data_IF_585303796598
#
_entry.id   IF_585303796598
#
_cell.length_a   1.000
_cell.length_b   1.000
_cell.length_c   1.000
_cell.angle_alpha   90.00
_cell.angle_beta   90.00
_cell.angle_gamma   90.00
#
_symmetry.space_group_name_H-M   'P 1'
#
loop_
_entity.id
_entity.type
_entity.pdbx_description
1 polymer ?
#
# COMPACT_ATOMS: atom_id res chain seq x y z
N UNK A 1 -19.82 24.78 16.25
CA UNK A 1 -20.41 24.47 15.11
C UNK A 1 -19.21 24.00 14.53
N UNK A 2 -18.66 23.27 14.45
CA UNK A 2 -17.41 22.41 13.52
C UNK A 2 -17.84 22.01 12.13
N UNK A 3 -18.04 22.70 11.14
CA UNK A 3 -18.43 21.97 9.83
C UNK A 3 -17.28 21.42 9.52
N UNK A 4 -17.93 19.81 9.10
CA UNK A 4 -16.75 18.83 8.46
C UNK A 4 -16.83 18.85 6.92
N UNK A 5 -15.76 19.29 6.72
CA UNK A 5 -15.88 19.23 4.91
C UNK A 5 -15.04 17.51 4.33
N UNK A 6 -15.87 17.35 3.73
CA UNK A 6 -16.15 15.95 3.57
C UNK A 6 -14.98 15.94 1.80
N UNK A 7 -13.57 15.36 2.27
CA UNK A 7 -13.14 14.83 1.13
C UNK A 7 -13.20 14.19 0.43
N UNK A 8 -13.76 14.73 -0.73
CA UNK A 8 -14.44 13.56 -2.24
C UNK A 8 -12.80 13.17 -2.35
N UNK A 9 -12.66 12.01 -2.55
CA UNK A 9 -11.83 11.42 -2.81
C UNK A 9 -11.84 11.05 -4.74
N UNK A 10 -11.78 12.24 -5.76
CA UNK A 10 -11.35 11.85 -6.82
C UNK A 10 -10.21 11.03 -7.17
N UNK A 11 -10.26 9.73 -7.87
CA UNK A 11 -9.21 9.47 -8.55
C UNK A 11 -9.07 10.56 -10.16
N UNK A 12 -8.66 11.61 -9.94
CA UNK A 12 -8.28 12.14 -11.26
C UNK A 12 -7.81 11.21 -11.89
N UNK A 13 -7.78 10.95 -13.06
CA UNK A 13 -7.67 10.56 -14.21
C UNK A 13 -7.17 11.79 -15.11
N UNK A 14 -6.05 11.69 -15.09
CA UNK A 14 -5.54 13.21 -15.55
C UNK A 14 -5.68 13.71 -17.47
N UNK A 15 -6.17 14.64 -17.86
CA UNK A 15 -6.34 14.90 -19.06
C UNK A 15 -4.85 15.40 -19.26
N UNK A 16 -4.55 15.49 -20.81
CA UNK A 16 -3.63 15.97 -21.67
C UNK A 16 -3.44 17.67 -21.38
N UNK A 17 -1.94 17.59 -20.56
CA UNK A 17 -1.59 19.14 -20.83
C UNK A 17 -0.16 18.44 -21.13
N UNK A 18 0.35 19.57 -21.94
CA UNK A 18 1.65 19.17 -21.98
C UNK A 18 2.57 19.17 -21.16
N UNK A 19 3.08 18.13 -21.42
CA UNK A 19 3.87 17.70 -19.92
C UNK A 19 5.51 18.35 -20.37
N UNK A 20 5.87 19.42 -19.44
CA UNK A 20 7.71 19.21 -19.47
C UNK A 20 8.21 18.08 -18.64
N UNK A 21 8.78 16.74 -19.68
CA UNK A 21 9.17 15.63 -18.92
C UNK A 21 9.88 16.15 -17.81
N UNK A 22 9.42 15.56 -17.04
CA UNK A 22 9.75 15.47 -14.96
C UNK A 22 10.38 14.36 -15.35
N UNK A 23 11.61 13.93 -15.06
CA UNK A 23 12.68 12.70 -15.40
C UNK A 23 11.54 11.75 -13.95
N UNK A 24 10.88 10.99 -14.35
CA UNK A 24 10.10 9.95 -13.55
C UNK A 24 11.41 8.97 -13.02
N UNK A 25 10.97 8.96 -11.91
CA UNK A 25 11.84 8.19 -10.42
C UNK A 25 11.55 6.78 -11.81
N UNK A 26 12.68 6.37 -11.18
CA UNK A 26 12.95 5.02 -11.59
C UNK A 26 12.46 3.72 -10.79
N UNK A 27 11.24 3.29 -10.77
CA UNK A 27 10.54 1.58 -10.49
C UNK A 27 12.10 0.76 -9.75
N UNK A 28 12.27 1.23 -8.47
CA UNK A 28 12.50 0.35 -7.65
C UNK A 28 12.02 -1.13 -7.51
N UNK A 29 12.81 -2.16 -7.94
CA UNK A 29 12.16 -3.46 -7.94
C UNK A 29 13.23 -4.29 -7.00
N UNK A 30 12.61 -5.04 -6.41
CA UNK A 30 13.46 -6.22 -5.37
C UNK A 30 14.39 -7.58 -6.09
N UNK A 31 15.61 -6.99 -6.63
CA UNK A 31 16.41 -8.20 -6.99
C UNK A 31 16.41 -9.83 -6.52
N UNK A 32 16.02 -9.95 -5.15
CA UNK A 32 15.88 -11.41 -4.35
C UNK A 32 14.54 -11.79 -4.90
N UNK A 33 13.92 -11.72 -5.24
CA UNK A 33 12.44 -12.42 -5.93
C UNK A 33 13.34 -14.11 -6.97
N UNK A 34 12.67 -14.87 -6.32
CA UNK A 34 12.83 -16.21 -7.42
C UNK A 34 11.91 -16.17 -8.63
N UNK A 35 12.01 -17.10 -9.39
CA UNK A 35 11.25 -17.21 -10.58
C UNK A 35 10.10 -17.26 -10.69
N UNK A 36 9.34 -17.84 -9.51
CA UNK A 36 7.91 -17.64 -9.33
C UNK A 36 7.65 -16.33 -9.04
N UNK A 37 8.02 -15.60 -7.99
CA UNK A 37 8.00 -14.28 -7.44
C UNK A 37 7.89 -13.32 -8.90
N UNK A 38 9.00 -13.23 -9.53
CA UNK A 38 9.23 -12.58 -11.22
C UNK A 38 7.73 -12.75 -11.48
N UNK A 39 7.73 -14.45 -12.16
CA UNK A 39 6.25 -14.46 -12.38
C UNK A 39 4.75 -14.06 -12.01
N UNK A 40 5.04 -14.19 -10.86
CA UNK A 40 3.61 -12.97 -10.04
C UNK A 40 3.88 -11.85 -10.32
N UNK A 41 4.70 -11.21 -10.21
CA UNK A 41 5.08 -9.58 -10.63
C UNK A 41 4.19 -9.08 -11.99
N UNK A 42 5.23 -10.22 -12.40
CA UNK A 42 4.77 -9.77 -14.15
C UNK A 42 3.25 -10.42 -14.87
N UNK A 43 2.77 -11.12 -14.01
CA UNK A 43 0.97 -11.19 -14.39
C UNK A 43 0.62 -10.00 -13.43
N UNK A 44 0.57 -9.64 -12.74
CA UNK A 44 0.12 -8.76 -12.04
C UNK A 44 0.26 -7.27 -13.11
N UNK A 45 1.65 -6.96 -13.46
CA UNK A 45 1.76 -6.07 -14.26
C UNK A 45 0.76 -5.96 -15.51
N UNK A 46 0.40 -7.11 -16.29
CA UNK A 46 0.15 -7.57 -17.08
C UNK A 46 -1.42 -7.61 -17.15
N UNK A 47 -2.27 -7.91 -15.91
CA UNK A 47 -3.08 -7.69 -15.82
C UNK A 47 -3.41 -6.32 -15.62
N UNK A 48 -2.76 -5.58 -14.87
CA UNK A 48 -2.96 -4.26 -14.25
C UNK A 48 -2.91 -3.18 -16.14
N UNK A 49 -1.89 -3.43 -16.70
CA UNK A 49 -1.99 -2.95 -18.23
C UNK A 49 -3.20 -3.32 -19.20
N UNK A 50 -3.21 -4.42 -19.04
CA UNK A 50 -4.06 -5.05 -20.13
C UNK A 50 -5.90 -4.61 -19.83
N UNK A 51 -6.30 -4.35 -18.36
CA UNK A 51 -7.20 -5.00 -17.61
C UNK A 51 -7.79 -2.91 -17.32
N UNK A 52 -6.95 -2.74 -17.09
CA UNK A 52 -7.43 -1.03 -16.11
C UNK A 52 -6.53 0.03 -17.06
N UNK A 53 -5.22 0.01 -17.48
CA UNK A 53 -4.59 0.92 -18.31
C UNK A 53 -5.45 0.81 -20.15
N UNK A 54 -5.31 -0.44 -20.30
CA UNK A 54 -6.14 -0.81 -21.76
C UNK A 54 -7.40 -1.09 -21.89
N UNK A 55 -7.88 -0.51 -20.61
CA UNK A 55 -9.63 -0.67 -19.96
C UNK A 55 -10.50 -2.58 -21.01
N UNK A 56 -9.55 -3.15 -21.20
CA UNK A 56 -9.99 -4.50 -21.80
C UNK A 56 -10.38 -4.79 -20.79
N UNK A 57 -12.07 -4.88 -20.55
CA UNK A 57 -12.42 -6.47 -19.03
C UNK A 57 -12.36 -7.28 -19.50
N UNK A 58 -12.71 -7.42 -20.79
CA UNK A 58 -12.78 -8.53 -21.01
C UNK A 58 -11.63 -9.77 -20.92
N UNK A 59 -10.64 -9.70 -20.68
CA UNK A 59 -9.82 -9.97 -20.85
C UNK A 59 -9.23 -10.04 -19.24
N UNK A 60 -9.99 -10.19 -18.06
CA UNK A 60 -10.08 -10.11 -16.78
C UNK A 60 -10.10 -11.61 -16.41
N UNK A 61 -10.87 -12.60 -17.32
CA UNK A 61 -11.19 -14.04 -16.84
C UNK A 61 -9.30 -14.64 -17.34
N UNK A 62 -8.48 -14.18 -17.59
CA UNK A 62 -7.47 -14.83 -17.96
C UNK A 62 -6.39 -14.49 -16.79
N UNK A 63 -6.47 -13.61 -16.18
CA UNK A 63 -5.67 -12.76 -14.83
C UNK A 63 -6.06 -13.07 -13.76
N UNK A 64 -8.05 -12.99 -13.51
CA UNK A 64 -8.44 -12.67 -12.28
C UNK A 64 -9.41 -13.88 -12.03
N UNK A 65 -9.27 -14.53 -10.82
CA UNK A 65 -10.31 -15.61 -10.15
C UNK A 65 -11.64 -15.33 -10.43
N UNK A 66 -12.34 -15.76 -10.95
CA UNK A 66 -14.25 -15.78 -10.29
C UNK A 66 -14.19 -15.46 -8.84
N UNK A 67 -13.52 -16.15 -8.32
CA UNK A 67 -13.87 -16.24 -6.30
C UNK A 67 -12.77 -14.84 -5.81
N UNK A 68 -12.49 -13.91 -7.13
CA UNK A 68 -12.09 -13.04 -6.95
C UNK A 68 -12.21 -12.30 -5.39
N UNK A 69 -11.17 -12.26 -4.51
CA UNK A 69 -12.19 -11.08 -3.09
C UNK A 69 -11.13 -10.01 -2.97
N UNK A 70 -12.05 -8.83 -3.03
CA UNK A 70 -11.97 -7.64 -2.86
C UNK A 70 -11.90 -7.07 -1.41
N UNK A 71 -10.55 -6.44 -0.48
CA UNK A 71 -10.71 -6.27 0.63
C UNK A 71 -11.10 -4.32 1.01
N UNK A 72 -11.05 -3.49 -0.40
CA UNK A 72 -11.68 -2.35 -0.48
C UNK A 72 -13.11 -2.23 0.08
N UNK A 73 -13.55 -1.60 0.77
CA UNK A 73 -14.99 -1.19 1.54
C UNK A 73 -15.70 -0.71 0.34
N UNK A 74 -14.61 -0.03 -0.40
CA UNK A 74 -15.61 1.14 -1.42
C UNK A 74 -16.13 0.34 -3.22
N UNK A 75 -15.56 -1.09 -2.97
CA UNK A 75 -15.83 -1.96 -4.25
C UNK A 75 -15.95 -3.37 -3.97
N UNK A 76 -17.41 -4.18 -4.96
CA UNK A 76 -17.74 -5.25 -4.47
C UNK A 76 -16.79 -6.27 -4.77
N UNK A 77 -16.81 -7.50 -4.25
CA UNK A 77 -15.82 -8.59 -4.24
C UNK A 77 -16.46 -9.69 -5.18
N UNK A 78 -15.33 -10.50 -5.98
CA UNK A 78 -15.78 -11.19 -7.64
C UNK A 78 -15.16 -10.15 -8.50
N UNK A 79 -14.63 -11.40 -9.54
CA UNK A 79 -14.43 -10.82 -10.84
C UNK A 79 -15.75 -10.07 -11.54
N UNK A 80 -16.86 -10.64 -11.29
CA UNK A 80 -17.94 -9.81 -12.07
C UNK A 80 -18.09 -8.31 -11.35
N UNK A 81 -17.89 -8.35 -10.29
CA UNK A 81 -18.11 -7.17 -9.34
C UNK A 81 -16.99 -6.46 -9.78
N UNK A 82 -15.93 -6.81 -9.98
CA UNK A 82 -14.94 -5.98 -10.35
C UNK A 82 -15.24 -5.46 -12.04
N UNK A 83 -15.25 -6.47 -12.71
CA UNK A 83 -15.33 -5.90 -14.22
C UNK A 83 -17.05 -4.93 -14.31
N UNK A 84 -17.71 -5.06 -13.46
CA UNK A 84 -19.63 -3.66 -13.15
C UNK A 84 -18.52 -2.54 -12.58
N UNK A 85 -17.84 -2.27 -12.05
CA UNK A 85 -17.64 -1.23 -10.87
C UNK A 85 -16.63 -0.68 -12.24
N UNK A 86 -15.56 -0.55 -12.90
CA UNK A 86 -14.64 -0.76 -13.62
C UNK A 86 -15.60 -0.44 -15.24
N UNK A 87 -16.40 -1.17 -15.41
CA UNK A 87 -16.85 -0.92 -16.80
C UNK A 87 -17.87 0.72 -16.48
N UNK A 88 -18.58 0.95 -15.63
CA UNK A 88 -19.34 1.81 -15.11
C UNK A 88 -18.03 3.30 -14.91
N UNK A 89 -16.84 3.25 -14.33
CA UNK A 89 -16.41 3.99 -14.34
C UNK A 89 -15.37 4.60 -16.07
N UNK A 90 -15.11 3.43 -16.80
CA UNK A 90 -14.92 3.73 -18.42
C UNK A 90 -15.80 4.24 -19.06
N UNK A 91 -17.02 3.76 -18.82
CA UNK A 91 -17.95 4.28 -19.30
C UNK A 91 -18.19 5.75 -18.94
N UNK A 92 -18.09 6.30 -17.94
CA UNK A 92 -18.47 7.29 -17.30
C UNK A 92 -17.07 8.56 -18.04
N UNK A 93 -15.64 7.79 -18.15
CA UNK A 93 -14.86 8.73 -18.31
C UNK A 93 -14.27 8.74 -19.99
N UNK A 94 -15.12 7.77 -20.53
CA UNK A 94 -15.07 8.02 -22.03
C UNK A 94 -14.23 7.13 -23.12
N UNK A 95 -13.76 7.05 -23.84
CA UNK A 95 -12.32 6.30 -24.52
C UNK A 95 -12.71 4.88 -25.06
N UNK A 96 -12.14 4.52 -25.80
CA UNK A 96 -12.09 3.11 -26.15
C UNK A 96 -11.42 2.44 -25.59
N UNK A 97 -11.57 1.17 -25.37
CA UNK A 97 -10.44 -0.26 -25.49
C UNK A 97 -9.65 -0.20 -26.06
N UNK A 98 -8.41 0.10 -25.61
CA UNK A 98 -6.91 0.06 -26.73
C UNK A 98 -5.84 -0.98 -26.04
N UNK A 99 -4.98 -1.33 -26.86
CA UNK A 99 -3.93 -2.72 -27.17
C UNK A 99 -3.61 -2.36 -25.46
N UNK A 100 -2.41 -3.17 -24.69
CA UNK A 100 -2.35 -2.66 -23.39
C UNK A 100 -0.85 -2.25 -23.71
N UNK A 101 -0.19 -0.97 -23.23
CA UNK A 101 0.73 -0.05 -23.13
C UNK A 101 2.06 -1.18 -22.32
N UNK A 102 2.80 -0.84 -22.92
CA UNK A 102 4.08 -1.88 -22.63
C UNK A 102 4.16 -1.21 -21.52
N UNK A 103 4.56 -0.40 -20.86
CA UNK A 103 4.59 0.51 -19.64
C UNK A 103 3.96 1.18 -18.66
N UNK A 104 3.67 1.29 -17.41
CA UNK A 104 2.39 1.93 -16.83
C UNK A 104 2.51 3.29 -17.45
N UNK A 105 1.31 3.88 -16.94
CA UNK A 105 1.37 5.65 -17.61
C UNK A 105 1.99 6.60 -16.43
N UNK A 106 1.70 5.44 -15.28
CA UNK A 106 2.71 6.29 -13.88
C UNK A 106 2.87 4.98 -12.84
N UNK A 107 4.58 4.71 -12.88
CA UNK A 107 4.86 3.13 -12.72
C UNK A 107 4.64 3.40 -11.38
N UNK A 108 4.74 1.95 -10.48
CA UNK A 108 5.21 2.05 -9.08
C UNK A 108 6.07 2.63 -8.46
N UNK A 109 6.45 3.27 -6.97
CA UNK A 109 7.79 3.80 -6.89
C UNK A 109 8.81 2.63 -6.75
N UNK A 110 8.16 1.44 -6.14
CA UNK A 110 8.35 0.03 -5.30
C UNK A 110 7.36 -0.45 -6.11
N UNK A 111 8.06 -1.97 -6.47
CA UNK A 111 7.25 -3.06 -7.03
C UNK A 111 8.51 -4.26 -6.05
N UNK A 112 7.63 -5.21 -6.03
CA UNK A 112 8.09 -6.67 -5.72
C UNK A 112 7.29 -7.53 -5.41
N UNK A 113 7.23 -9.23 -5.49
CA UNK A 113 6.72 -10.35 -4.64
C UNK A 113 7.35 -11.05 -3.49
N UNK A 114 7.11 -11.63 -2.96
CA UNK A 114 7.07 -12.87 -1.99
C UNK A 114 5.99 -13.99 -2.21
N UNK A 115 7.02 -14.87 -2.56
CA UNK A 115 5.81 -15.65 -2.33
C UNK A 115 5.02 -15.71 -3.38
N UNK A 116 3.40 -15.76 -2.99
CA UNK A 116 2.20 -15.43 -3.83
C UNK A 116 1.58 -14.08 -3.55
N UNK A 117 2.26 -12.77 -2.60
CA UNK A 117 1.86 -12.37 -2.41
C UNK A 117 3.07 -10.93 -4.06
N UNK A 118 2.21 -9.80 -4.02
CA UNK A 118 2.70 -8.72 -5.36
C UNK A 118 2.40 -7.56 -4.35
N UNK A 119 3.51 -6.90 -4.28
CA UNK A 119 3.25 -5.53 -4.12
C UNK A 119 3.45 -4.38 -4.51
N UNK A 120 2.68 -3.58 -4.87
CA UNK A 120 2.79 -2.13 -6.07
C UNK A 120 2.82 -0.63 -4.96
N UNK A 121 3.83 -0.14 -5.15
CA UNK A 121 3.93 1.15 -3.89
C UNK A 121 3.71 2.25 -5.37
N UNK A 122 2.83 3.34 -4.95
CA UNK A 122 2.65 4.41 -5.91
C UNK A 122 2.85 5.43 -4.87
N UNK A 123 3.41 6.56 -5.81
CA UNK A 123 3.67 8.27 -4.99
C UNK A 123 2.31 8.57 -6.11
N UNK A 124 1.70 9.72 -5.24
CA UNK A 124 0.33 10.04 -5.38
C UNK A 124 0.82 11.86 -4.92
N UNK A 125 -0.02 12.43 -5.68
CA UNK A 125 0.11 14.21 -5.48
C UNK A 125 -1.37 14.47 -5.32
N UNK A 126 -1.30 15.54 -4.49
CA UNK A 126 -2.73 16.07 -3.78
C UNK A 126 -1.84 17.40 -3.37
N UNK A 127 -3.21 18.31 -3.17
CA UNK A 127 -3.27 19.66 -2.59
C UNK A 127 -3.28 19.41 -1.13
N UNK A 128 -2.43 20.77 -0.71
CA UNK A 128 -2.21 20.27 0.67
C UNK A 128 -3.54 21.17 1.32
N UNK A 129 -3.84 20.13 2.14
CA UNK A 129 -5.25 20.84 3.07
C UNK A 129 -5.48 21.73 3.90
N UNK A 130 -4.10 22.01 4.41
CA UNK A 130 -3.49 23.75 5.03
C UNK A 130 -3.57 24.58 3.91
N UNK A 131 -2.70 24.58 2.34
CA UNK A 131 -2.46 25.48 1.76
C UNK A 131 -2.83 24.63 0.38
N UNK A 132 -4.35 24.97 -0.28
CA UNK A 132 -4.58 24.32 -1.57
C UNK A 132 -3.87 25.61 -3.04
N UNK A 133 -3.16 25.99 -2.32
CA UNK A 133 -1.97 26.60 -3.85
C UNK A 133 -0.77 25.91 -3.69
N UNK A 134 -0.39 24.88 -2.93
CA UNK A 134 0.42 23.82 -2.86
C UNK A 134 -0.09 22.40 -2.85
N UNK A 135 1.25 21.56 -3.23
CA UNK A 135 0.96 20.37 -2.96
C UNK A 135 1.87 19.54 -2.67
N UNK A 136 1.36 18.46 -2.03
CA UNK A 136 2.00 17.42 -1.12
C UNK A 136 2.00 16.13 -1.89
N UNK A 137 2.77 15.20 -1.66
CA UNK A 137 3.14 13.40 -2.14
C UNK A 137 2.79 12.54 -0.84
N UNK A 138 1.99 11.57 -1.26
CA UNK A 138 1.81 10.69 -0.47
C UNK A 138 1.87 8.97 -1.00
N UNK A 139 1.75 8.02 0.00
CA UNK A 139 1.76 6.90 -1.17
C UNK A 139 0.38 6.21 -0.99
N UNK A 140 -0.01 5.71 -1.97
CA UNK A 140 -1.04 4.00 -1.81
C UNK A 140 -0.57 3.15 -2.02
N UNK A 141 -1.09 2.09 -1.72
CA UNK A 141 -0.35 0.42 -2.20
C UNK A 141 -1.60 -0.24 -2.40
N UNK A 142 -0.73 -1.27 -3.12
CA UNK A 142 -2.08 -2.28 -4.17
C UNK A 142 -0.88 -3.63 -3.52
N UNK A 143 -1.77 -4.59 -2.60
CA UNK A 143 -1.19 -5.92 -2.16
C UNK A 143 -1.80 -6.27 -3.15
N UNK A 144 -1.49 -7.65 -3.74
CA UNK A 144 -2.35 -9.27 -4.61
C UNK A 144 -1.96 -10.71 -4.19
N UNK A 145 -2.61 -11.20 -3.98
CA UNK A 145 -2.49 -12.37 -3.81
C UNK A 145 -2.82 -13.35 -5.15
N UNK A 146 -1.68 -14.10 -5.40
CA UNK A 146 -1.76 -14.94 -6.97
C UNK A 146 -1.73 -16.64 -6.24
N UNK A 147 -3.29 -16.94 -6.34
CA UNK A 147 -3.46 -18.71 -6.71
C UNK A 147 -3.57 -19.08 -7.73
N UNK A 148 -3.05 -20.20 -7.93
CA UNK A 148 -3.53 -21.06 -9.57
C UNK A 148 -3.04 -20.35 -10.54
N UNK A 149 -2.12 -19.20 -10.83
CA UNK A 149 -2.14 -18.48 -11.60
C UNK A 149 -2.98 -17.11 -11.81
N UNK A 150 -3.81 -17.16 -11.04
CA UNK A 150 -4.73 -15.93 -11.13
C UNK A 150 -4.49 -14.99 -9.94
N UNK A 151 -4.85 -13.91 -9.95
CA UNK A 151 -5.33 -12.69 -8.87
C UNK A 151 -6.51 -13.25 -8.33
N UNK A 152 -6.10 -13.57 -6.95
CA UNK A 152 -7.37 -13.96 -6.31
C UNK A 152 -7.39 -13.48 -4.78
N UNK A 153 -6.74 -12.55 -4.40
CA UNK A 153 -6.99 -10.81 -3.70
C UNK A 153 -6.75 -10.28 -3.97
N UNK A 154 -6.99 -8.86 -3.38
CA UNK A 154 -6.67 -7.90 -3.55
C UNK A 154 -6.84 -6.90 -2.26
N UNK A 155 -5.78 -6.20 -2.03
CA UNK A 155 -6.16 -5.33 -0.53
C UNK A 155 -5.21 -3.85 -1.02
N UNK A 156 -6.43 -2.59 -1.00
CA UNK A 156 -5.39 -1.62 -0.87
C UNK A 156 -6.15 -0.60 0.20
N UNK A 157 -5.66 0.71 0.52
CA UNK A 157 -6.20 1.40 1.85
C UNK A 157 -6.76 2.25 1.37
N UNK A 158 -8.02 2.23 1.72
CA UNK A 158 -9.27 2.92 1.58
C UNK A 158 -10.00 2.81 2.95
N UNK A 159 -10.55 4.11 2.69
CA UNK A 159 -12.02 4.58 4.06
C UNK A 159 -13.19 4.39 3.04
N UNK A 160 -14.22 3.93 4.01
CA UNK A 160 -15.07 4.04 3.23
C UNK A 160 -15.95 5.11 3.01
N UNK A 161 -16.60 5.43 1.78
CA UNK A 161 -16.71 7.06 1.09
C UNK A 161 -18.34 7.55 1.64
N UNK A 162 -19.19 8.62 2.63
CA UNK A 162 -19.96 8.37 2.84
C UNK A 162 -21.38 8.47 1.86
N UNK A 163 -22.36 7.58 1.97
CA UNK A 163 -23.27 6.64 1.35
C UNK A 163 -22.67 6.24 0.22
N UNK A 164 -21.88 5.74 0.10
CA UNK A 164 -21.19 4.32 -0.34
C UNK A 164 -21.75 2.75 0.40
N UNK A 165 -22.49 2.03 -0.38
CA UNK A 165 -23.23 0.93 -0.13
C UNK A 165 -21.54 0.03 0.49
N UNK A 166 -21.88 -1.00 1.48
CA UNK A 166 -20.39 -1.49 1.77
C UNK A 166 -20.24 -2.79 1.05
N UNK A 167 -19.19 -2.43 0.19
CA UNK A 167 -18.21 -3.71 -0.61
C UNK A 167 -17.11 -4.01 0.12
N UNK A 168 -16.45 -5.12 -0.67
CA UNK A 168 -15.49 -5.76 0.33
C UNK A 168 -15.55 -6.95 0.85
N UNK A 169 -14.77 -7.62 0.84
CA UNK A 169 -15.03 -9.35 2.06
C UNK A 169 -14.31 -9.13 3.31
N UNK A 170 -14.35 -9.23 4.64
CA UNK A 170 -14.55 -8.91 5.48
C UNK A 170 -13.37 -9.73 5.73
N UNK A 171 -13.13 -11.30 5.14
CA UNK A 171 -12.84 -12.65 5.36
C UNK A 171 -11.56 -12.83 3.94
N UNK A 172 -10.40 -13.85 4.14
CA UNK A 172 -9.86 -14.18 3.00
C UNK A 172 -9.53 -14.97 3.10
N UNK A 173 -8.06 -15.04 2.93
CA UNK A 173 -6.57 -15.99 3.34
C UNK A 173 -6.59 -16.04 4.80
N UNK A 174 -6.20 -17.11 5.54
CA UNK A 174 -5.66 -17.34 6.70
C UNK A 174 -4.52 -16.90 6.56
N UNK A 175 -4.12 -15.94 7.20
CA UNK A 175 -2.65 -15.15 7.35
C UNK A 175 -1.78 -15.81 8.36
N UNK A 176 -2.27 -16.35 9.57
CA UNK A 176 -1.56 -16.78 10.60
C UNK A 176 -1.09 -18.46 9.92
N UNK A 177 -1.50 -18.63 8.76
CA UNK A 177 -1.10 -20.64 8.06
C UNK A 177 -0.25 -19.50 7.06
N UNK A 178 0.17 -18.66 6.91
CA UNK A 178 0.96 -18.41 5.38
C UNK A 178 2.73 -18.34 5.59
N UNK A 179 3.01 -18.94 4.99
CA UNK A 179 4.51 -19.25 5.36
C UNK A 179 5.16 -18.47 4.26
N UNK A 180 6.28 -18.14 4.63
CA UNK A 180 7.92 -17.36 3.94
C UNK A 180 9.01 -18.28 3.96
N UNK A 181 9.74 -18.33 2.75
CA UNK A 181 11.12 -18.71 2.63
C UNK A 181 12.13 -17.54 2.75
N UNK A 182 12.75 -17.13 3.58
CA UNK A 182 13.94 -15.88 3.74
C UNK A 182 15.41 -16.79 3.76
N UNK A 183 15.88 -15.22 2.94
CA UNK A 183 17.29 -15.61 3.25
C UNK A 183 17.44 -15.24 4.19
N UNK A 184 19.07 -15.68 5.11
CA UNK A 184 19.49 -14.68 6.17
C UNK A 184 19.52 -12.93 6.00
N UNK A 185 19.56 -12.75 5.33
CA UNK A 185 19.64 -10.91 4.92
C UNK A 185 18.08 -10.49 5.17
N UNK A 186 17.59 -11.29 4.57
CA UNK A 186 15.56 -10.96 4.98
C UNK A 186 15.15 -11.31 6.35
N UNK A 187 15.72 -12.12 6.52
CA UNK A 187 15.34 -12.39 8.80
C UNK A 187 15.91 -11.40 9.31
N UNK A 188 17.32 -10.71 9.13
CA UNK A 188 18.04 -9.71 9.21
C UNK A 188 17.04 -8.51 9.19
N UNK A 189 16.43 -8.24 8.43
CA UNK A 189 15.67 -7.17 7.58
C UNK A 189 14.44 -7.26 8.86
N UNK A 190 14.28 -8.06 8.53
CA UNK A 190 12.63 -8.30 9.69
C UNK A 190 12.91 -7.94 10.89
N UNK A 191 13.65 -8.30 11.47
CA UNK A 191 14.36 -8.51 13.11
C UNK A 191 15.12 -6.87 13.40
N UNK A 192 15.17 -6.08 12.09
CA UNK A 192 15.63 -4.64 12.44
C UNK A 192 13.98 -3.93 12.25
N UNK A 193 13.69 -4.31 10.72
CA UNK A 193 11.70 -3.43 10.84
C UNK A 193 10.92 -3.91 12.19
N UNK A 194 11.03 -5.14 12.92
CA UNK A 194 10.60 -5.16 14.28
C UNK A 194 11.13 -4.39 14.98
N UNK A 195 11.78 -3.86 15.42
CA UNK A 195 12.32 -2.30 16.36
C UNK A 195 11.97 -1.38 16.13
N UNK A 196 11.75 -1.22 14.42
CA UNK A 196 11.23 0.09 14.33
C UNK A 196 9.55 0.05 14.64
N UNK A 197 9.35 -0.48 14.20
CA UNK A 197 7.05 -1.04 14.13
C UNK A 197 7.06 -1.27 15.26
N UNK A 198 7.21 -2.69 16.21
CA UNK A 198 6.99 -2.46 17.63
C UNK A 198 8.07 -1.78 19.13
N UNK A 199 8.74 -1.89 18.49
CA UNK A 199 9.82 -1.27 20.09
C UNK A 199 9.85 0.12 19.65
N UNK A 200 9.97 0.79 19.03
CA UNK A 200 9.96 2.62 19.16
C UNK A 200 8.47 2.55 18.59
N UNK A 201 7.61 2.37 17.26
CA UNK A 201 6.31 2.89 17.24
C UNK A 201 5.33 2.27 17.90
N UNK A 202 5.45 1.75 19.13
CA UNK A 202 4.49 1.08 19.71
C UNK A 202 4.54 0.87 21.46
N UNK A 203 6.12 0.43 21.47
CA UNK A 203 6.35 0.98 22.81
C UNK A 203 7.22 2.44 23.18
N UNK A 204 7.09 3.19 22.05
CA UNK A 204 8.01 4.19 22.30
C UNK A 204 9.49 4.80 23.03
N UNK A 205 10.48 3.39 22.52
CA UNK A 205 11.46 3.46 22.58
C UNK A 205 12.42 4.09 21.83
N UNK A 206 12.63 5.33 21.30
CA UNK A 206 13.04 6.53 20.21
C UNK A 206 14.16 6.18 20.29
N UNK A 207 15.31 6.14 21.76
CA UNK A 207 16.75 5.60 21.57
C UNK A 207 16.80 4.79 20.84
N UNK A 208 16.33 3.31 20.28
CA UNK A 208 16.64 2.53 19.77
C UNK A 208 16.93 2.95 17.88
N UNK A 209 16.46 4.19 17.72
CA UNK A 209 16.50 4.50 16.21
C UNK A 209 18.28 4.42 16.33
N UNK A 210 18.74 4.71 16.96
CA UNK A 210 20.05 4.80 16.61
C UNK A 210 20.81 3.44 16.28
N UNK A 211 20.29 2.52 16.78
CA UNK A 211 20.91 0.96 15.78
C UNK A 211 20.30 0.79 14.95
N UNK A 212 18.99 1.01 14.33
CA UNK A 212 18.28 0.68 13.52
C UNK A 212 18.05 1.19 12.19
N UNK A 213 18.40 2.68 12.55
CA UNK A 213 18.10 3.80 11.37
C UNK A 213 19.31 4.29 11.09
N UNK A 214 19.10 4.65 9.40
CA UNK A 214 20.36 5.53 8.91
C UNK A 214 20.16 6.82 9.17
N UNK A 215 21.41 7.39 9.79
CA UNK A 215 21.59 8.97 10.18
C UNK A 215 20.85 9.60 9.08
N UNK A 216 20.50 9.46 7.81
CA UNK A 216 20.10 10.22 6.50
C UNK A 216 18.80 9.29 6.13
N UNK A 217 17.98 8.75 7.03
CA UNK A 217 16.91 8.17 7.08
C UNK A 217 15.57 9.55 6.32
N UNK A 218 15.14 8.56 5.26
CA UNK A 218 13.96 9.13 4.63
C UNK A 218 12.41 8.87 4.85
N UNK A 219 11.68 9.70 5.36
CA UNK A 219 10.44 9.65 5.50
C UNK A 219 9.31 9.91 4.23
N UNK A 220 8.77 9.20 3.70
CA UNK A 220 7.77 9.66 2.96
C UNK A 220 6.35 9.78 3.30
N UNK A 221 6.00 9.36 4.54
CA UNK A 221 4.74 10.10 5.39
C UNK A 221 4.72 11.22 5.61
N UNK A 222 4.15 12.59 5.03
CA UNK A 222 3.85 13.80 4.68
C UNK A 222 3.53 14.73 5.80
N UNK A 223 3.45 13.49 7.48
CA UNK A 223 3.35 14.40 8.67
C UNK A 223 4.36 14.13 9.61
N UNK A 224 5.37 13.45 9.38
CA UNK A 224 6.30 12.79 9.68
C UNK A 224 7.53 13.97 9.39
N UNK A 225 8.53 14.21 10.19
CA UNK A 225 9.54 14.75 9.57
C UNK A 225 11.07 13.70 8.74
N UNK A 226 11.97 14.43 7.95
CA UNK A 226 12.57 13.38 7.30
C UNK A 226 14.15 13.26 7.91
N UNK A 227 14.83 12.23 8.25
CA UNK A 227 16.14 12.47 9.23
C UNK A 227 15.72 11.73 10.20
N UNK A 228 17.09 10.88 10.93
CA UNK A 228 16.38 10.04 12.25
C UNK A 228 16.49 11.17 13.24
N UNK A 229 17.41 12.01 13.27
CA UNK A 229 17.49 12.82 14.46
C UNK A 229 16.01 13.37 14.54
N UNK A 230 14.84 14.00 13.65
CA UNK A 230 13.94 14.51 13.42
C UNK A 230 12.71 13.60 13.42
N UNK A 231 13.06 12.46 13.78
CA UNK A 231 12.13 11.68 14.04
C UNK A 231 12.38 11.12 15.08
N UNK A 232 13.08 10.80 15.96
CA UNK A 232 13.38 10.70 17.12
C UNK A 232 12.53 12.03 18.43
N UNK A 233 12.63 12.87 17.71
CA UNK A 233 12.05 14.55 18.49
C UNK A 233 10.89 14.50 17.97
N UNK A 234 10.35 14.07 16.93
CA UNK A 234 8.78 13.91 16.44
C UNK A 234 7.86 12.96 17.01
N UNK A 235 8.88 11.66 17.90
CA UNK A 235 7.95 10.25 18.15
C UNK A 235 7.96 10.84 19.62
N UNK A 236 9.60 11.12 20.34
CA UNK A 236 9.56 11.26 21.76
C UNK A 236 8.61 12.35 22.29
N UNK A 237 7.60 13.05 21.56
CA UNK A 237 7.11 13.91 21.94
C UNK A 237 5.84 13.53 22.11
N UNK A 238 5.49 12.75 21.46
CA UNK A 238 3.67 12.26 21.16
C UNK A 238 4.11 10.88 21.88
N UNK A 239 4.67 9.82 22.14
CA UNK A 239 5.10 8.79 22.89
C UNK A 239 6.18 8.53 23.71
N UNK A 240 5.89 7.94 25.00
CA UNK A 240 6.69 7.87 26.37
C UNK A 240 7.09 6.35 26.03
N UNK A 241 8.18 5.92 26.76
CA UNK A 241 8.17 4.54 26.65
C UNK A 241 8.01 3.77 27.54
N UNK A 242 7.46 2.33 27.36
CA UNK A 242 6.26 1.16 27.79
C UNK A 242 7.68 0.21 28.42
N UNK A 243 7.70 -1.03 29.26
CA UNK A 243 7.95 -2.09 29.34
C UNK A 243 8.15 -2.60 28.12
N UNK A 244 9.39 -2.68 27.35
CA UNK A 244 8.98 -3.88 25.61
C UNK A 244 8.78 -4.93 26.25
N UNK A 245 7.50 -5.44 25.74
CA UNK A 245 7.10 -6.78 26.19
C UNK A 245 7.10 -7.72 24.63
N UNK A 246 7.07 -8.72 25.26
CA UNK A 246 7.42 -10.22 23.66
C UNK A 246 6.36 -9.50 22.89
N UNK A 247 5.45 -9.20 23.27
CA UNK A 247 4.18 -9.64 21.90
C UNK A 247 4.12 -8.18 21.56
N UNK A 248 3.15 -7.76 20.08
CA UNK A 248 2.84 -6.63 20.06
C UNK A 248 1.58 -5.90 20.51
N UNK A 249 1.78 -5.00 21.00
CA UNK A 249 0.37 -4.12 20.93
C UNK A 249 -0.82 -4.16 19.71
N UNK A 250 -0.24 -4.20 18.43
CA UNK A 250 -1.03 -4.12 17.15
C UNK A 250 -0.37 -5.21 16.17
N UNK A 251 -0.33 -6.06 16.65
CA UNK A 251 0.64 -7.14 15.66
C UNK A 251 -0.29 -6.90 13.99
N UNK A 252 1.24 -6.97 13.31
CA UNK A 252 0.51 -6.93 12.11
C UNK A 252 0.02 -8.31 11.39
N UNK A 253 -0.85 -8.00 10.39
CA UNK A 253 -1.97 -9.16 10.32
C UNK A 253 -1.38 -10.04 9.26
N UNK A 254 -0.17 -9.17 8.21
CA UNK A 254 0.95 -9.60 7.53
C UNK A 254 1.81 -8.98 7.69
N UNK A 255 2.79 -9.95 7.94
CA UNK A 255 4.30 -8.72 7.45
C UNK A 255 5.65 -10.14 6.70
N UNK A 256 6.34 -9.29 5.89
CA UNK A 256 6.78 -10.10 5.29
C UNK A 256 7.95 -9.38 4.31
N UNK A 257 9.57 -10.27 4.28
CA UNK A 257 10.60 -9.69 3.41
C UNK A 257 10.88 -9.94 1.90
N UNK A 258 11.01 -8.67 1.08
CA UNK A 258 11.53 -9.18 -0.02
C UNK A 258 12.84 -8.36 -0.49
N UNK A 259 13.95 -9.38 -0.54
CA UNK A 259 15.30 -8.60 -0.63
C UNK A 259 15.68 -7.13 0.93
N UNK A 260 15.39 -6.12 0.06
CA UNK A 260 15.83 -4.90 1.57
C UNK A 260 14.42 -4.83 1.53
N UNK A 261 13.80 -4.72 1.39
CA UNK A 261 12.01 -4.30 1.62
C UNK A 261 11.63 -4.92 2.64
N UNK A 262 10.77 -4.96 3.72
CA UNK A 262 9.94 -5.10 4.54
C UNK A 262 8.84 -4.47 4.86
N UNK A 263 7.46 -5.29 4.31
CA UNK A 263 6.50 -4.53 4.45
C UNK A 263 5.80 -5.27 5.59
N UNK A 264 4.13 -4.60 5.80
CA UNK A 264 3.58 -5.00 6.88
C UNK A 264 1.67 -4.49 6.49
N UNK A 265 1.05 -5.09 6.85
CA UNK A 265 -0.76 -4.74 7.04
C UNK A 265 -0.98 -4.91 8.13
N UNK A 266 -1.80 -3.73 8.58
CA UNK A 266 -2.49 -4.02 9.97
C UNK A 266 -4.18 -3.89 9.44
N UNK A 267 -4.50 -4.85 10.21
CA UNK A 267 -6.52 -4.95 10.09
C UNK A 267 -6.64 -4.38 11.04
N UNK A 268 -7.32 -2.76 10.61
CA UNK A 268 -8.28 -1.97 11.47
C UNK A 268 -9.59 -2.03 11.33
N UNK A 269 -10.15 -1.94 12.31
CA UNK A 269 -11.62 -1.17 12.85
C UNK A 269 -11.95 -0.11 12.80
N UNK A 270 -12.39 0.67 11.48
CA UNK A 270 -12.67 1.95 11.40
C UNK A 270 -14.25 2.33 11.83
N UNK A 271 -14.70 3.42 11.71
CA UNK A 271 -15.85 3.37 11.79
C UNK A 271 -16.76 4.11 10.66
N UNK A 272 -18.02 3.91 10.45
CA UNK A 272 -18.80 3.64 9.38
C UNK A 272 -18.94 4.75 9.38
N UNK A 273 -18.79 6.03 8.72
CA UNK A 273 -19.14 7.14 7.99
C UNK A 273 -21.02 7.34 7.90
N UNK A 274 -21.60 6.42 7.43
CA UNK A 274 -22.76 6.18 7.35
C UNK A 274 -23.43 6.09 8.90
N UNK A 275 -23.17 4.56 9.61
CA UNK A 275 -23.32 4.62 11.06
C UNK A 275 -22.74 4.08 12.04
N UNK A 276 -22.32 5.56 13.18
CA UNK A 276 -21.04 5.79 13.72
C UNK A 276 -20.70 4.44 14.98
N UNK A 277 -21.96 3.89 15.37
CA UNK A 277 -22.53 2.20 16.37
C UNK A 277 -21.55 1.11 15.36
N UNK A 278 -21.38 1.02 13.97
CA UNK A 278 -21.18 0.33 12.90
C UNK A 278 -19.14 0.08 12.96
N UNK A 279 -18.61 -0.60 12.68
CA UNK A 279 -17.76 -0.09 12.54
C UNK A 279 -17.37 -1.21 10.70
N UNK A 280 -16.12 -1.12 10.71
CA UNK A 280 -15.95 -1.71 8.97
C UNK A 280 -14.11 -2.51 8.88
N UNK A 281 -14.33 -3.52 8.04
CA UNK A 281 -12.36 -3.61 8.08
C UNK A 281 -11.66 -2.72 7.07
N UNK A 282 -10.66 -1.91 7.26
CA UNK A 282 -9.48 -1.25 6.72
C UNK A 282 -8.09 -1.87 7.06
N UNK A 283 -7.67 -1.70 6.25
CA UNK A 283 -5.75 -2.21 5.64
C UNK A 283 -5.15 -1.03 5.71
N UNK A 284 -4.00 -0.49 6.69
CA UNK A 284 -3.46 0.18 7.09
C UNK A 284 -2.04 -0.55 6.34
N UNK A 285 -1.23 0.04 5.48
CA UNK A 285 -0.05 -0.37 5.07
C UNK A 285 1.36 0.22 5.51
N UNK A 286 2.33 -0.24 5.78
CA UNK A 286 2.99 0.63 6.54
C UNK A 286 4.74 -0.38 5.64
N UNK A 287 5.84 0.06 5.26
CA UNK A 287 6.94 -0.31 4.35
C UNK A 287 8.48 0.24 4.75
N UNK A 288 9.30 -0.76 4.97
CA UNK A 288 10.86 0.07 5.13
C UNK A 288 11.97 -0.46 3.83
N UNK A 289 12.36 0.06 4.07
CA UNK A 289 14.11 -0.09 2.84
C UNK A 289 15.30 -0.33 3.87
N UNK A 290 15.66 -1.29 4.08
CA UNK A 290 16.49 -1.98 4.90
C UNK A 290 17.89 -1.83 3.76
N UNK A 291 19.14 -1.51 4.23
CA UNK A 291 20.43 -1.86 3.79
C UNK A 291 21.41 -1.45 4.55
N UNK A 292 22.51 -2.13 4.39
CA UNK A 292 23.99 -2.04 5.50
C UNK A 292 23.18 -2.15 6.94
N UNK A 293 22.24 -2.46 6.83
CA UNK A 293 21.77 -3.30 9.01
C UNK A 293 21.36 -2.04 9.07
N UNK A 294 20.46 -1.09 7.97
CA UNK A 294 19.94 0.11 8.90
C UNK A 294 18.72 0.24 7.95
N UNK A 295 17.74 0.49 8.60
CA UNK A 295 16.56 1.52 8.00
C UNK A 295 17.15 3.08 7.24
N UNK A 296 16.64 2.79 5.61
CA UNK A 296 17.03 3.81 4.94
C UNK A 296 16.07 4.95 4.50
N UNK A 297 14.76 4.10 4.32
CA UNK A 297 13.97 4.89 3.88
C UNK A 297 12.55 4.08 4.65
N UNK A 298 11.07 4.36 4.65
CA UNK A 298 9.88 4.27 5.44
C UNK A 298 8.95 5.12 4.45
N UNK A 299 7.88 4.11 4.09
CA UNK A 299 6.72 4.50 3.51
C UNK A 299 5.73 4.44 4.34
N UNK A 300 4.29 4.98 4.23
CA UNK A 300 3.06 4.65 4.84
C UNK A 300 2.05 4.78 3.70
N UNK A 301 0.81 4.83 3.95
CA UNK A 301 -0.68 5.26 3.38
C UNK A 301 -0.89 6.32 3.90
N UNK A 302 -0.17 7.29 4.87
CA UNK A 302 -0.89 8.58 5.41
C UNK A 302 -0.69 9.50 4.45
N UNK A 303 -2.00 10.28 4.58
CA UNK A 303 -2.55 11.45 3.94
C UNK A 303 -1.70 12.63 4.24
N UNK A 304 -1.85 13.60 4.12
CA UNK A 304 -1.25 14.97 4.98
C UNK A 304 -2.79 15.28 5.97
N UNK A 305 -2.63 15.44 7.14
CA UNK A 305 -3.76 15.91 8.01
C UNK A 305 -4.16 17.41 7.92
#
# INVERSE_FOLDING_TARGET
MRRSIGVRVVFAVGLLGLAVAIPRAETRTSDAMNAKEKANLQHVRSWWLECLEGRNLDATAKYQADSYIQHNINFPTGRAGFVKIFGERFKAAGGPVTPPPKEFANPPVVQFAKGDFVVLVWEREAKDPADPSKTYKYNTYDMLRIENGKVAEHWDYALKAKGTPRGGAPDGIEYDKVKFDYSPQEKKNLEIATVEFKDILQYGHTELAEKVMAPTYIQHNPNVPTGRAAFVEFFSRIRKPEPIQAGWKTKPTLMFASGPYVFLIVKRAEKDPDDPNQTYPAYWFDMVRVENGMIQEHWDAATKN
#
